data_IF_615801828965
#
_entry.id   IF_615801828965
#
_cell.length_a   1.000
_cell.length_b   1.000
_cell.length_c   1.000
_cell.angle_alpha   90.00
_cell.angle_beta   90.00
_cell.angle_gamma   90.00
#
_symmetry.space_group_name_H-M   'P 1'
#
loop_
_entity.id
_entity.type
_entity.pdbx_description
1 polymer ?
#
# COMPACT_ATOMS: atom_id res chain seq x y z
N UNK A 1 -2.50 -7.00 4.98
CA UNK A 1 -1.19 -7.72 5.58
C UNK A 1 -0.90 -7.96 7.20
N UNK A 2 -1.10 -9.09 7.35
CA UNK A 2 -0.94 -8.92 8.91
C UNK A 2 0.50 -8.60 9.54
N UNK A 3 0.24 -7.51 10.99
CA UNK A 3 1.58 -7.46 11.64
C UNK A 3 2.22 -8.42 11.45
N UNK A 4 3.67 -8.47 11.88
CA UNK A 4 4.90 -9.26 12.45
C UNK A 4 5.44 -10.49 11.65
N UNK A 5 4.57 -10.73 10.54
CA UNK A 5 4.79 -11.39 9.55
C UNK A 5 6.04 -11.31 8.30
N UNK A 6 7.30 -11.90 8.83
CA UNK A 6 8.47 -11.71 8.26
C UNK A 6 9.13 -12.69 7.39
N UNK A 7 9.45 -12.98 6.28
CA UNK A 7 10.61 -13.88 5.93
C UNK A 7 12.11 -13.55 5.62
N UNK A 8 12.92 -12.29 6.64
CA UNK A 8 13.99 -11.70 6.92
C UNK A 8 14.49 -12.05 7.76
N UNK A 9 15.82 -12.71 8.71
CA UNK A 9 15.99 -12.57 9.75
C UNK A 9 16.13 -11.26 10.47
N UNK A 10 16.15 -10.16 10.25
CA UNK A 10 16.12 -8.87 11.14
C UNK A 10 14.80 -7.77 10.29
N UNK A 11 14.18 -8.33 9.75
CA UNK A 11 12.97 -7.47 9.36
C UNK A 11 11.66 -7.91 10.91
N UNK A 12 11.17 -6.99 11.07
CA UNK A 12 10.38 -6.68 11.79
C UNK A 12 8.59 -6.98 11.42
N UNK A 13 8.35 -7.25 10.12
CA UNK A 13 7.34 -7.43 9.66
C UNK A 13 6.16 -6.45 9.40
N UNK A 14 6.55 -5.13 10.24
CA UNK A 14 5.70 -3.85 10.40
C UNK A 14 5.39 -3.53 9.06
N UNK A 15 5.72 -3.31 7.99
CA UNK A 15 6.49 -2.48 7.03
C UNK A 15 5.01 -2.75 5.79
N UNK A 16 4.80 -3.73 5.74
CA UNK A 16 3.31 -3.87 4.72
C UNK A 16 1.79 -3.28 5.35
N UNK A 17 2.19 -4.19 6.44
CA UNK A 17 0.91 -3.41 7.74
C UNK A 17 0.53 -1.84 7.67
N UNK A 18 2.05 -1.42 7.47
CA UNK A 18 1.96 0.02 7.70
C UNK A 18 1.42 0.32 6.42
N UNK A 19 2.07 0.53 4.80
CA UNK A 19 1.28 0.78 4.19
C UNK A 19 0.13 0.45 3.64
N UNK A 20 -0.69 -1.23 3.73
CA UNK A 20 -2.10 -0.75 3.92
C UNK A 20 -2.97 0.14 4.66
N UNK A 21 -2.55 0.62 6.37
CA UNK A 21 -3.07 1.62 6.54
C UNK A 21 -3.21 2.87 6.13
N UNK A 22 -2.13 3.26 5.74
CA UNK A 22 -1.63 4.38 5.43
C UNK A 22 -2.67 4.81 4.06
N UNK A 23 -2.67 3.62 3.29
CA UNK A 23 -3.51 3.67 2.07
C UNK A 23 -4.79 3.17 1.98
N UNK A 24 -5.20 3.10 2.88
CA UNK A 24 -6.77 2.86 3.48
C UNK A 24 -7.23 3.71 4.20
N UNK A 25 -6.41 4.58 5.21
CA UNK A 25 -6.52 6.11 5.61
C UNK A 25 -6.30 6.98 4.38
N UNK A 26 -5.94 7.29 3.44
CA UNK A 26 -6.16 8.16 2.34
C UNK A 26 -7.00 7.83 1.61
N UNK A 27 -7.93 6.89 1.47
CA UNK A 27 -9.25 6.12 0.72
C UNK A 27 -8.64 5.77 -0.66
N UNK A 28 -7.23 4.89 -0.71
CA UNK A 28 -6.45 4.39 -1.72
C UNK A 28 -6.55 2.92 -1.16
N UNK A 29 -5.92 2.27 -2.15
CA UNK A 29 -5.69 0.43 -2.03
C UNK A 29 -4.20 0.09 -2.55
N UNK A 30 -3.65 -0.72 -1.95
CA UNK A 30 -2.94 -1.62 -2.10
C UNK A 30 -3.06 -3.13 -2.61
N UNK A 31 -2.02 -3.33 -3.86
CA UNK A 31 -2.27 -4.56 -4.68
C UNK A 31 -0.81 -5.14 -4.63
N UNK A 32 -0.69 -6.54 -4.60
CA UNK A 32 0.53 -7.71 -4.24
C UNK A 32 1.03 -8.89 -5.51
N UNK A 33 1.22 -8.33 -6.67
CA UNK A 33 1.58 -9.33 -7.08
C UNK A 33 3.06 -10.15 -7.36
N UNK A 34 3.05 -11.67 -7.15
CA UNK A 34 4.35 -11.92 -6.78
C UNK A 34 4.55 -12.85 -7.73
N UNK A 35 5.40 -13.05 -9.54
CA UNK A 35 5.33 -14.23 -10.20
C UNK A 35 6.61 -13.98 -10.49
N UNK A 36 7.38 -15.60 -11.02
CA UNK A 36 8.96 -15.37 -11.54
C UNK A 36 9.73 -14.94 -10.69
N UNK A 37 10.01 -14.58 -9.15
CA UNK A 37 11.06 -14.13 -8.41
C UNK A 37 10.89 -12.65 -8.32
N UNK A 38 9.83 -11.94 -9.06
CA UNK A 38 9.26 -10.66 -8.83
C UNK A 38 8.35 -10.62 -8.39
N UNK A 39 8.16 -9.27 -7.63
CA UNK A 39 7.23 -8.94 -6.72
C UNK A 39 7.15 -7.49 -7.32
N UNK A 40 6.16 -7.44 -7.26
CA UNK A 40 5.23 -5.99 -7.77
C UNK A 40 4.31 -5.41 -7.08
N UNK A 41 4.17 -4.37 -6.10
CA UNK A 41 3.15 -3.24 -5.54
C UNK A 41 2.78 -2.08 -6.19
N UNK A 42 0.97 -2.63 -6.46
CA UNK A 42 0.54 -0.96 -6.92
C UNK A 42 -0.45 -0.69 -5.66
N UNK A 43 -0.02 0.57 -6.14
CA UNK A 43 -0.56 1.81 -5.17
C UNK A 43 -1.67 2.44 -5.90
N UNK A 44 -2.68 2.61 -5.35
CA UNK A 44 -3.86 3.16 -5.85
C UNK A 44 -4.70 4.50 -5.06
N UNK A 45 -4.65 5.85 -5.70
CA UNK A 45 -5.29 6.83 -4.57
C UNK A 45 -6.36 7.54 -5.47
N UNK A 46 -7.23 8.11 -4.65
CA UNK A 46 -7.86 8.84 -5.18
C UNK A 46 -7.32 10.13 -5.74
N UNK A 47 -7.68 10.91 -6.73
CA UNK A 47 -6.92 11.67 -7.54
C UNK A 47 -8.16 13.19 -7.61
N UNK A 48 -8.05 14.31 -6.68
CA UNK A 48 -8.57 14.90 -6.55
C UNK A 48 -9.25 15.58 -8.06
N UNK A 49 -10.70 15.52 -7.90
CA UNK A 49 -11.28 16.33 -9.28
C UNK A 49 -10.96 17.78 -8.93
N UNK A 50 -10.33 18.65 -10.18
CA UNK A 50 -10.14 19.50 -9.96
C UNK A 50 -11.66 20.44 -10.13
N UNK A 51 -12.76 19.84 -9.81
CA UNK A 51 -14.02 20.63 -9.71
C UNK A 51 -14.20 21.00 -8.33
N UNK A 52 -13.30 21.83 -8.17
CA UNK A 52 -14.00 22.82 -6.60
C UNK A 52 -12.87 23.96 -6.38
N UNK A 53 -12.89 24.96 -7.06
CA UNK A 53 -11.93 25.97 -7.13
C UNK A 53 -12.45 27.40 -7.74
N UNK A 54 -13.63 27.13 -8.07
CA UNK A 54 -14.25 28.22 -9.10
C UNK A 54 -15.67 28.64 -8.78
N UNK A 55 -15.51 29.38 -7.57
CA UNK A 55 -16.44 30.52 -6.86
C UNK A 55 -15.61 31.09 -6.29
#
# INVERSE_FOLDING_TARGET
>A
FEPYVTGKQRGSGLGLALVERVMVEHGGRVKVKSENGRTTLTLQLPVRSEQENRT
#
